data_IF_924022009974
#
_entry.id   IF_924022009974
#
_cell.length_a   1.000
_cell.length_b   1.000
_cell.length_c   1.000
_cell.angle_alpha   90.00
_cell.angle_beta   90.00
_cell.angle_gamma   90.00
#
_symmetry.space_group_name_H-M   'P 1'
#
loop_
_entity.id
_entity.type
_entity.pdbx_description
1 polymer ?
#
# COMPACT_ATOMS: atom_id res chain seq x y z
N UNK A 1 -25.22 -7.95 -2.87
CA UNK A 1 -24.62 -7.64 -4.19
C UNK A 1 -23.37 -6.48 -4.33
N UNK A 2 -22.41 -6.91 -4.06
CA UNK A 2 -20.95 -5.87 -4.02
C UNK A 2 -21.10 -5.51 -5.94
N UNK A 3 -21.33 -4.15 -6.12
CA UNK A 3 -21.18 -3.81 -7.67
C UNK A 3 -19.81 -3.74 -7.73
N UNK A 4 -19.13 -4.64 -8.26
CA UNK A 4 -17.65 -5.08 -9.13
C UNK A 4 -17.69 -3.89 -10.55
N UNK A 5 -17.39 -2.23 -9.72
CA UNK A 5 -17.19 -1.95 -11.66
C UNK A 5 -16.38 -2.77 -12.44
N UNK A 6 -16.92 -2.92 -13.65
CA UNK A 6 -15.93 -3.83 -14.71
C UNK A 6 -14.54 -2.99 -14.66
N UNK A 7 -13.80 -3.92 -14.93
CA UNK A 7 -12.17 -3.19 -15.65
C UNK A 7 -12.50 -2.89 -17.08
N UNK A 8 -11.86 -1.90 -16.92
CA UNK A 8 -12.31 -0.88 -18.26
C UNK A 8 -10.56 -0.58 -18.59
N UNK A 9 -10.47 -1.51 -19.79
CA UNK A 9 -9.03 -1.84 -20.17
C UNK A 9 -8.41 -0.93 -20.90
N UNK A 10 -9.60 0.61 -20.84
CA UNK A 10 -8.10 1.61 -21.34
C UNK A 10 -8.06 2.31 -19.94
N UNK A 11 -6.72 2.16 -19.72
CA UNK A 11 -5.20 2.78 -19.60
C UNK A 11 -5.76 3.08 -17.73
N UNK A 12 -6.49 2.39 -16.75
CA UNK A 12 -6.60 2.63 -15.51
C UNK A 12 -5.13 2.23 -14.47
N UNK A 13 -4.88 1.16 -15.09
CA UNK A 13 -3.08 0.63 -14.50
C UNK A 13 -2.43 0.53 -15.47
N UNK A 14 -1.49 2.06 -14.93
CA UNK A 14 -0.12 1.92 -15.79
C UNK A 14 0.84 1.35 -15.18
N UNK A 15 1.70 0.67 -16.14
CA UNK A 15 2.71 -0.51 -16.06
C UNK A 15 3.85 1.09 -14.95
N UNK A 16 3.66 1.28 -13.96
CA UNK A 16 4.59 1.93 -12.93
C UNK A 16 5.02 2.03 -12.20
N UNK A 17 6.69 2.32 -12.40
CA UNK A 17 7.67 1.13 -11.06
C UNK A 17 7.21 2.28 -10.08
N UNK A 18 7.33 1.54 -8.87
CA UNK A 18 7.20 2.18 -7.44
C UNK A 18 7.82 3.84 -7.28
N UNK A 19 9.13 3.73 -7.89
CA UNK A 19 10.04 4.97 -7.80
C UNK A 19 9.36 6.27 -8.44
N UNK A 20 8.68 5.43 -9.80
CA UNK A 20 8.09 6.52 -10.68
C UNK A 20 6.78 6.99 -9.96
N UNK A 21 5.85 5.86 -9.18
CA UNK A 21 4.33 6.04 -8.03
C UNK A 21 4.68 7.21 -7.37
N UNK A 22 6.14 6.89 -6.66
CA UNK A 22 6.38 7.91 -6.11
C UNK A 22 6.83 9.25 -5.96
N UNK A 23 7.97 9.32 -7.09
CA UNK A 23 8.30 10.68 -7.64
C UNK A 23 7.25 11.63 -8.36
N UNK A 24 5.94 10.89 -8.75
CA UNK A 24 4.96 11.55 -9.22
C UNK A 24 4.00 12.21 -8.03
N UNK A 25 3.92 11.21 -6.60
CA UNK A 25 3.12 11.95 -5.74
C UNK A 25 3.97 12.71 -5.14
N UNK A 26 5.10 12.65 -4.92
CA UNK A 26 5.97 13.62 -3.88
C UNK A 26 5.87 15.17 -5.08
N UNK A 27 6.12 14.63 -6.76
CA UNK A 27 5.97 16.28 -7.40
C UNK A 27 4.27 16.74 -7.34
N UNK A 28 3.66 15.98 -7.09
CA UNK A 28 2.24 16.32 -7.01
C UNK A 28 1.73 16.69 -6.04
N UNK A 29 2.67 16.39 -4.70
CA UNK A 29 2.53 17.36 -3.43
C UNK A 29 2.97 18.47 -3.48
N UNK A 30 4.64 18.87 -4.11
CA UNK A 30 5.33 20.05 -3.32
C UNK A 30 4.45 21.18 -4.62
N UNK A 31 4.19 20.47 -6.15
CA UNK A 31 3.80 21.31 -7.24
C UNK A 31 5.22 20.89 -8.45
N UNK A 32 5.64 22.16 -8.85
CA UNK A 32 6.32 22.16 -9.79
C UNK A 32 7.71 22.55 -9.27
N UNK A 33 9.07 21.40 -9.22
CA UNK A 33 10.34 21.81 -8.70
C UNK A 33 11.17 20.85 -9.69
N UNK A 34 12.68 20.88 -9.20
CA UNK A 34 13.61 20.39 -10.00
C UNK A 34 13.79 18.83 -8.94
N UNK A 35 14.26 17.58 -9.38
CA UNK A 35 14.75 16.95 -8.85
C UNK A 35 15.44 16.86 -7.42
N UNK A 36 16.32 17.20 -7.52
CA UNK A 36 17.13 17.72 -5.87
C UNK A 36 16.33 18.07 -4.77
N UNK A 37 15.57 18.80 -5.09
CA UNK A 37 14.20 19.04 -3.92
C UNK A 37 13.42 18.39 -3.86
N UNK A 38 13.20 16.90 -4.66
CA UNK A 38 12.37 15.44 -4.07
C UNK A 38 13.27 14.41 -3.23
N UNK A 39 14.32 14.96 -2.96
CA UNK A 39 15.71 13.94 -2.58
C UNK A 39 15.39 13.93 -1.23
N UNK A 40 15.10 14.80 -0.08
CA UNK A 40 14.75 14.28 1.30
C UNK A 40 13.53 13.72 1.61
N UNK A 41 12.07 13.79 0.43
CA UNK A 41 11.16 13.26 0.78
C UNK A 41 11.23 11.88 0.03
N UNK A 42 11.65 11.70 -0.90
CA UNK A 42 12.35 10.44 -1.31
C UNK A 42 12.85 9.19 -0.50
N UNK A 43 14.35 9.72 -0.09
CA UNK A 43 14.88 9.48 1.02
C UNK A 43 14.65 8.68 2.11
N UNK A 44 13.33 9.68 2.53
CA UNK A 44 12.50 9.20 3.49
C UNK A 44 11.49 7.85 3.41
N UNK A 45 10.97 7.72 2.48
CA UNK A 45 9.86 6.89 2.01
C UNK A 45 10.59 5.60 1.87
N UNK A 46 12.17 5.39 1.07
CA UNK A 46 12.90 4.45 0.18
C UNK A 46 13.82 4.29 1.42
N UNK A 47 13.69 4.76 2.47
CA UNK A 47 14.81 4.62 3.27
C UNK A 47 16.61 4.30 2.85
N UNK A 48 16.68 5.24 2.11
CA UNK A 48 17.94 5.32 1.24
C UNK A 48 18.58 6.43 0.82
N UNK A 49 19.56 6.61 0.62
CA UNK A 49 19.98 7.82 0.05
C UNK A 49 20.17 7.88 -1.35
N UNK A 50 19.32 8.73 -1.83
CA UNK A 50 19.06 8.84 -2.97
C UNK A 50 19.97 10.12 -3.85
N UNK A 51 20.58 10.20 -5.01
CA UNK A 51 21.50 10.75 -6.04
C UNK A 51 20.38 11.39 -7.11
N UNK A 52 20.67 12.58 -7.44
CA UNK A 52 20.01 12.92 -8.77
C UNK A 52 19.91 11.88 -9.84
N UNK A 53 21.08 11.38 -10.35
CA UNK A 53 21.59 10.48 -11.06
C UNK A 53 21.09 9.14 -11.21
N UNK A 54 20.16 8.80 -10.02
CA UNK A 54 19.56 7.54 -10.24
C UNK A 54 18.06 8.03 -10.24
N UNK A 55 17.63 9.16 -9.79
CA UNK A 55 15.98 9.73 -10.23
C UNK A 55 16.11 9.94 -12.02
N UNK A 56 17.07 10.71 -12.55
CA UNK A 56 17.00 10.67 -13.72
C UNK A 56 16.56 9.75 -14.97
N UNK A 57 16.86 8.67 -14.59
CA UNK A 57 16.17 7.52 -15.88
C UNK A 57 14.76 7.61 -15.77
N UNK A 58 14.13 7.58 -14.05
CA UNK A 58 13.03 7.78 -13.10
C UNK A 58 11.93 9.15 -14.25
N UNK A 59 13.20 9.90 -13.85
CA UNK A 59 11.88 11.20 -14.52
C UNK A 59 12.25 11.06 -16.30
N UNK A 60 13.23 10.64 -16.61
CA UNK A 60 13.02 10.44 -18.04
C UNK A 60 11.71 9.75 -18.78
N UNK A 61 11.53 8.45 -18.11
CA UNK A 61 10.73 7.91 -18.42
C UNK A 61 8.92 8.14 -17.99
N UNK A 62 8.94 8.95 -17.10
CA UNK A 62 7.65 9.67 -16.39
C UNK A 62 7.69 11.15 -17.55
N UNK A 63 8.60 11.56 -18.35
CA UNK A 63 8.54 12.37 -19.40
C UNK A 63 7.97 11.92 -20.75
N UNK A 64 8.94 10.67 -21.17
CA UNK A 64 8.25 9.86 -22.54
C UNK A 64 7.28 9.14 -22.32
N UNK A 65 6.81 8.79 -20.76
CA UNK A 65 5.21 8.75 -20.62
C UNK A 65 4.18 9.94 -21.02
N UNK A 66 4.52 10.56 -21.01
CA UNK A 66 3.17 12.11 -20.49
C UNK A 66 3.22 12.38 -19.51
N UNK A 67 3.65 11.84 -18.65
CA UNK A 67 2.98 12.35 -17.49
C UNK A 67 3.54 13.53 -16.33
N UNK A 68 4.53 14.05 -17.26
CA UNK A 68 5.52 14.86 -16.25
C UNK A 68 5.63 15.58 -17.63
N UNK A 69 5.81 16.84 -17.39
CA UNK A 69 6.25 18.01 -18.45
C UNK A 69 8.04 18.67 -17.82
N UNK A 70 9.26 17.95 -18.72
CA UNK A 70 10.21 18.91 -18.28
C UNK A 70 10.39 19.87 -18.60
N UNK A 71 11.18 21.27 -18.22
CA UNK A 71 11.54 22.26 -18.46
C UNK A 71 12.47 23.22 -17.71
N UNK A 72 13.67 22.67 -18.02
CA UNK A 72 15.29 22.90 -17.62
C UNK A 72 15.29 21.67 -16.96
N UNK A 73 15.67 21.89 -15.43
CA UNK A 73 15.78 20.95 -14.34
C UNK A 73 14.36 21.24 -13.90
N UNK A 74 13.23 21.67 -14.13
CA UNK A 74 12.13 21.62 -13.52
C UNK A 74 11.27 20.74 -13.80
N UNK A 75 10.96 20.08 -13.18
CA UNK A 75 9.64 19.13 -13.38
C UNK A 75 8.14 19.61 -13.53
N UNK A 76 7.01 19.71 -14.37
CA UNK A 76 6.11 19.92 -13.98
C UNK A 76 4.56 18.91 -14.01
N UNK A 77 3.98 18.61 -13.17
CA UNK A 77 3.30 17.50 -13.34
C UNK A 77 2.30 17.87 -13.80
N UNK A 78 1.10 16.61 -15.41
CA UNK A 78 0.29 16.97 -15.77
C UNK A 78 -0.91 16.99 -15.46
N UNK A 79 -2.01 17.74 -16.29
CA UNK A 79 -3.41 17.55 -15.26
C UNK A 79 -4.14 16.20 -15.25
N UNK A 80 -3.89 15.72 -15.71
CA UNK A 80 -4.35 14.32 -15.66
C UNK A 80 -3.66 13.28 -14.90
N UNK A 81 -2.41 13.33 -14.89
CA UNK A 81 -1.35 12.82 -13.97
C UNK A 81 -2.03 12.32 -12.37
N UNK A 82 -2.39 13.51 -11.82
CA UNK A 82 -3.41 13.15 -10.77
C UNK A 82 -4.23 11.89 -10.64
N UNK A 83 -5.12 11.98 -11.76
CA UNK A 83 -6.63 11.20 -12.27
C UNK A 83 -5.62 9.78 -11.72
N UNK A 84 -4.73 9.13 -12.46
CA UNK A 84 -4.14 8.15 -12.77
C UNK A 84 -3.61 7.65 -11.03
N UNK A 85 -2.62 8.65 -10.57
CA UNK A 85 -2.14 8.83 -9.48
C UNK A 85 -3.17 8.25 -8.35
N UNK A 86 -4.27 9.49 -7.82
CA UNK A 86 -5.58 8.85 -7.65
C UNK A 86 -6.05 7.44 -7.44
N UNK A 87 -6.03 7.29 -9.03
CA UNK A 87 -6.96 5.73 -9.04
C UNK A 87 -6.05 4.72 -8.30
N UNK A 88 -4.46 4.61 -8.70
CA UNK A 88 -3.77 3.57 -8.29
C UNK A 88 -3.21 3.49 -6.98
N UNK A 89 -3.42 4.70 -5.64
CA UNK A 89 -2.96 4.76 -4.91
C UNK A 89 -4.56 4.31 -4.05
N UNK A 90 -5.23 5.01 -4.28
CA UNK A 90 -6.77 4.03 -4.09
C UNK A 90 -6.90 2.43 -4.33
N UNK A 91 -6.62 1.83 -5.43
CA UNK A 91 -5.61 0.59 -5.67
C UNK A 91 -5.22 -0.18 -4.74
N UNK A 92 -4.31 0.60 -4.51
CA UNK A 92 -3.03 0.08 -2.92
C UNK A 92 -3.62 -0.22 -1.76
N UNK A 93 -4.34 1.22 -1.70
CA UNK A 93 -4.92 1.09 -0.21
C UNK A 93 -5.96 0.20 0.09
N UNK A 94 -7.10 0.14 -0.87
CA UNK A 94 -7.76 -1.47 -0.71
C UNK A 94 -7.22 -2.73 -1.19
N UNK A 95 -6.14 -2.90 -1.39
CA UNK A 95 -5.32 -4.14 -1.27
C UNK A 95 -4.31 -4.36 0.07
N UNK A 96 -4.15 -3.32 0.58
CA UNK A 96 -3.35 -3.59 1.83
C UNK A 96 -4.46 -3.55 2.70
N UNK A 97 -5.49 -3.08 3.06
CA UNK A 97 -6.60 -2.82 3.70
C UNK A 97 -7.54 -4.25 4.03
N UNK A 98 -7.55 -5.08 2.74
CA UNK A 98 -7.27 -6.43 2.74
C UNK A 98 -7.28 -7.64 3.31
N UNK A 99 -5.61 -7.02 3.28
CA UNK A 99 -4.52 -7.93 3.17
C UNK A 99 -4.81 -7.82 5.28
N UNK A 100 -4.84 -6.66 5.40
CA UNK A 100 -4.66 -6.13 7.15
C UNK A 100 -5.72 -6.77 7.92
N UNK A 101 -7.01 -6.46 6.96
CA UNK A 101 -8.12 -7.28 7.78
C UNK A 101 -7.56 -8.98 7.40
N UNK A 102 -7.32 -9.18 6.78
CA UNK A 102 -7.20 -11.08 6.93
C UNK A 102 -6.40 -11.44 7.86
N UNK A 103 -5.03 -10.65 7.77
CA UNK A 103 -4.00 -10.63 9.09
C UNK A 103 -4.85 -11.08 10.42
N UNK A 104 -5.17 -9.21 10.67
CA UNK A 104 -6.04 -8.94 11.99
C UNK A 104 -7.12 -10.11 12.48
N UNK A 105 -7.77 -10.88 11.32
CA UNK A 105 -8.47 -11.58 11.55
C UNK A 105 -8.00 -13.29 11.59
N UNK A 106 -7.05 -13.22 11.12
CA UNK A 106 -6.31 -14.45 11.65
C UNK A 106 -5.59 -14.41 12.95
N UNK A 107 -4.81 -12.91 13.63
CA UNK A 107 -4.23 -13.15 14.90
C UNK A 107 -5.40 -12.77 16.09
N UNK A 108 -6.27 -12.38 15.61
CA UNK A 108 -7.38 -12.50 16.73
C UNK A 108 -8.31 -13.74 16.68
N UNK A 109 -7.62 -14.72 17.29
CA UNK A 109 -8.45 -16.18 17.83
C UNK A 109 -10.09 -15.60 17.85
N UNK A 110 -10.78 -15.95 16.92
CA UNK A 110 -12.19 -15.74 17.75
C UNK A 110 -12.70 -15.67 18.60
N UNK A 111 -13.18 -14.39 18.96
CA UNK A 111 -13.67 -14.81 20.62
C UNK A 111 -14.64 -15.82 21.38
N UNK A 112 -15.06 -16.21 20.51
CA UNK A 112 -15.97 -17.36 20.65
C UNK A 112 -14.93 -18.84 20.63
N UNK A 113 -13.81 -19.50 19.82
CA UNK A 113 -12.78 -19.81 19.87
C UNK A 113 -12.17 -20.47 20.61
N UNK A 114 -11.85 -19.07 21.33
CA UNK A 114 -10.86 -18.90 22.86
C UNK A 114 -12.08 -18.88 23.88
N UNK A 115 -13.70 -18.91 24.09
CA UNK A 115 -14.34 -18.88 25.00
C UNK A 115 -14.75 -20.74 24.56
N UNK A 116 -15.11 -21.11 23.71
CA UNK A 116 -15.21 -22.59 23.56
C UNK A 116 -13.68 -23.21 23.83
N UNK A 117 -12.77 -22.67 23.58
CA UNK A 117 -11.15 -23.40 24.31
C UNK A 117 -11.37 -23.39 25.51
N UNK A 118 -11.86 -22.60 26.30
CA UNK A 118 -11.74 -22.26 27.79
C UNK A 118 -12.93 -23.50 28.50
N UNK A 119 -13.84 -23.50 27.38
CA UNK A 119 -15.24 -23.93 27.96
C UNK A 119 -14.72 -25.66 28.39
N UNK A 120 -14.16 -26.22 26.81
CA UNK A 120 -13.50 -27.01 26.35
C UNK A 120 -12.72 -27.84 27.63
N UNK A 121 -11.46 -26.87 28.13
CA UNK A 121 -10.43 -26.60 28.95
C UNK A 121 -11.20 -27.21 30.55
N UNK A 122 -12.00 -26.16 30.76
CA UNK A 122 -12.98 -26.35 31.78
C UNK A 122 -13.37 -27.90 32.34
N UNK A 123 -14.31 -28.26 31.03
CA UNK A 123 -14.83 -29.60 30.66
C UNK A 123 -13.65 -30.68 31.34
N UNK A 124 -12.75 -31.01 30.96
CA UNK A 124 -12.01 -31.90 30.67
C UNK A 124 -11.02 -31.64 32.27
N UNK A 125 -10.77 -30.29 32.76
CA UNK A 125 -10.40 -30.53 34.59
C UNK A 125 -11.75 -31.13 35.20
N UNK A 126 -13.15 -30.88 35.49
CA UNK A 126 -13.97 -31.60 35.60
C UNK A 126 -14.31 -32.99 35.77
N UNK A 127 -13.75 -33.33 34.36
CA UNK A 127 -13.91 -34.74 34.59
C UNK A 127 -12.79 -35.78 34.76
N UNK A 128 -11.68 -34.85 34.95
CA UNK A 128 -10.42 -35.27 35.68
C UNK A 128 -10.38 -35.52 37.33
N UNK A 129 -11.33 -34.74 37.91
CA UNK A 129 -11.36 -34.49 39.30
C UNK A 129 -12.91 -35.61 39.60
N UNK A 130 -13.34 -36.16 39.14
CA UNK A 130 -14.64 -36.74 39.10
C UNK A 130 -13.81 -38.51 39.12
N UNK A 131 -12.67 -38.81 38.73
CA UNK A 131 -12.12 -40.16 38.07
C UNK A 131 -10.90 -39.42 39.59
N UNK A 132 -10.44 -38.87 39.92
CA UNK A 132 -9.64 -39.23 41.03
C UNK A 132 -10.31 -39.30 42.32
N UNK A 133 -11.79 -39.18 42.99
CA UNK A 133 -12.58 -39.07 44.06
C UNK A 133 -13.02 -40.41 44.10
N UNK A 134 -12.80 -41.34 43.53
CA UNK A 134 -13.83 -42.60 43.86
C UNK A 134 -12.15 -43.74 43.54
N UNK A 135 -11.63 -43.99 44.81
CA UNK A 135 -10.92 -44.97 45.46
C UNK A 135 -10.64 -44.85 47.37
#
# INVERSE_FOLDING_TARGET
>A
MSDVAPFDRHRRFTDMSVMEFALLIALMRAGPHPLAFLLPTLDAWFDCKLGVSDLEPTAGRLVRANYVLRRGDTLYPRRHTARIVMGLYGSLFRILADDVTKLVSAQEPNMLSTMKAYLDRKASEEGNQHKDGDR
#
